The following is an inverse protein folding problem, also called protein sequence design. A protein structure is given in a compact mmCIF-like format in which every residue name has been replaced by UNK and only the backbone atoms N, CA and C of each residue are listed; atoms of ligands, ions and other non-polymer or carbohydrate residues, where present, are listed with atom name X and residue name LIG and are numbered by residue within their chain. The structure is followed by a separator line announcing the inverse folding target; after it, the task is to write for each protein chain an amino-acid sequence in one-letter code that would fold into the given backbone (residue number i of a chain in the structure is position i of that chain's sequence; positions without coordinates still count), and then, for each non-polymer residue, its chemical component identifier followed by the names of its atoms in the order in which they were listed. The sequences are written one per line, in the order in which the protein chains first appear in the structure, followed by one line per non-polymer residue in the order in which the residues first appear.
data_IF_154183303361
#
_entry.id   IF_154183303361
#
_cell.length_a   1.000
_cell.length_b   1.000
_cell.length_c   1.000
_cell.angle_alpha   90.00
_cell.angle_beta   90.00
_cell.angle_gamma   90.00
#
_symmetry.space_group_name_H-M   'P 1'
#
loop_
_entity.id
_entity.type
_entity.pdbx_description
1 polymer ?
#
# COMPACT_ATOMS: atom_id res chain seq x y z
N UNK A 1 21.29 -14.78 2.74
CA UNK A 1 20.61 -15.82 1.80
C UNK A 1 20.42 -15.78 0.11
N UNK A 2 19.69 -14.12 0.04
CA UNK A 2 19.43 -14.31 -1.37
C UNK A 2 20.35 -13.88 -2.35
N UNK A 3 21.60 -13.81 -2.20
CA UNK A 3 22.79 -13.47 -2.98
C UNK A 3 23.49 -14.86 -2.94
N UNK A 4 23.23 -16.01 -2.57
CA UNK A 4 23.83 -17.04 -3.07
C UNK A 4 23.06 -17.68 -4.42
N UNK A 5 23.81 -17.55 -5.82
CA UNK A 5 23.18 -18.24 -6.95
C UNK A 5 22.40 -19.76 -6.87
N UNK A 6 23.24 -20.58 -5.84
CA UNK A 6 22.76 -21.50 -5.93
C UNK A 6 21.26 -21.81 -5.14
N UNK A 7 20.71 -20.76 -4.55
CA UNK A 7 19.45 -20.64 -3.69
C UNK A 7 18.51 -20.55 -5.00
N UNK A 8 18.86 -20.71 -6.30
CA UNK A 8 18.16 -19.99 -7.48
C UNK A 8 17.89 -21.12 -8.32
N UNK A 9 16.63 -21.21 -9.18
CA UNK A 9 16.37 -22.47 -10.06
C UNK A 9 16.06 -21.48 -11.48
N UNK A 10 16.40 -21.61 -12.32
CA UNK A 10 15.98 -20.87 -13.67
C UNK A 10 14.72 -21.43 -13.89
N UNK A 11 13.75 -20.09 -14.32
CA UNK A 11 12.38 -20.51 -14.63
C UNK A 11 12.16 -20.10 -16.23
N UNK A 12 12.19 -21.23 -17.29
CA UNK A 12 11.92 -20.90 -18.27
C UNK A 12 10.77 -20.11 -18.74
N UNK A 13 11.04 -19.25 -19.40
CA UNK A 13 9.68 -18.11 -19.70
C UNK A 13 9.67 -17.76 -21.26
N UNK A 14 8.20 -17.61 -21.77
CA UNK A 14 7.71 -17.29 -22.93
C UNK A 14 7.64 -15.72 -22.71
N UNK A 15 8.25 -14.83 -23.47
CA UNK A 15 7.98 -12.99 -24.04
C UNK A 15 6.67 -13.48 -24.84
N UNK A 16 5.62 -12.56 -25.09
CA UNK A 16 4.64 -12.21 -26.24
C UNK A 16 5.59 -11.47 -27.05
N UNK A 17 6.78 -10.59 -26.99
CA UNK A 17 7.83 -9.47 -28.07
C UNK A 17 8.63 -9.69 -26.98
N UNK A 18 9.38 -9.14 -28.21
CA UNK A 18 11.08 -8.61 -27.92
C UNK A 18 10.98 -7.64 -26.50
N UNK A 19 12.27 -8.08 -25.66
CA UNK A 19 12.29 -7.50 -24.67
C UNK A 19 12.80 -5.97 -25.44
N UNK A 20 11.90 -4.83 -25.61
CA UNK A 20 12.26 -3.44 -25.53
C UNK A 20 11.45 -2.13 -24.53
N UNK A 21 12.56 -1.30 -24.59
CA UNK A 21 11.71 -0.47 -23.53
C UNK A 21 11.30 0.93 -23.74
N UNK A 22 10.55 0.77 -22.95
CA UNK A 22 8.96 1.27 -22.90
C UNK A 22 7.88 0.73 -23.19
N UNK A 23 8.34 -0.77 -23.88
CA UNK A 23 6.99 -1.94 -24.22
C UNK A 23 6.42 -2.16 -22.56
N UNK A 24 5.29 -3.02 -22.86
CA UNK A 24 4.56 -3.59 -21.65
C UNK A 24 4.68 -5.17 -22.59
N UNK A 25 5.86 -5.81 -21.60
CA UNK A 25 5.84 -7.26 -22.01
C UNK A 25 4.99 -8.15 -21.27
N UNK A 26 4.53 -9.22 -21.67
CA UNK A 26 3.60 -10.33 -20.98
C UNK A 26 4.95 -11.29 -21.10
N UNK A 27 5.28 -11.91 -19.83
CA UNK A 27 6.19 -13.43 -19.70
C UNK A 27 5.42 -13.94 -18.72
N UNK A 28 5.11 -15.22 -19.90
CA UNK A 28 4.77 -16.54 -19.26
C UNK A 28 5.40 -17.56 -19.10
N UNK A 29 5.26 -18.30 -17.80
CA UNK A 29 5.92 -19.39 -17.16
C UNK A 29 5.35 -20.29 -16.77
N UNK A 30 5.79 -22.02 -17.05
CA UNK A 30 5.24 -22.95 -16.43
C UNK A 30 4.80 -22.36 -14.50
N UNK A 31 4.00 -22.91 -14.42
CA UNK A 31 3.68 -22.92 -12.63
C UNK A 31 4.87 -23.35 -11.94
N UNK A 32 5.34 -22.43 -11.21
CA UNK A 32 6.54 -22.57 -9.78
C UNK A 32 5.89 -22.36 -8.66
N UNK A 33 6.43 -23.42 -7.82
CA UNK A 33 6.17 -23.01 -6.36
C UNK A 33 7.32 -22.41 -5.59
N UNK A 34 7.02 -20.97 -5.32
CA UNK A 34 8.35 -20.59 -4.92
C UNK A 34 8.21 -19.49 -3.72
N UNK A 35 9.44 -19.01 -2.90
CA UNK A 35 8.59 -17.77 -2.13
C UNK A 35 9.80 -17.16 -2.56
N UNK A 36 9.53 -16.63 -3.27
CA UNK A 36 10.44 -15.78 -3.90
C UNK A 36 10.71 -15.65 -5.12
N UNK A 37 10.76 -14.89 -6.12
CA UNK A 37 11.26 -14.74 -8.26
C UNK A 37 12.37 -13.41 -7.98
N UNK A 38 13.27 -13.62 -8.83
CA UNK A 38 14.23 -13.12 -8.55
C UNK A 38 14.64 -12.78 -9.88
N UNK A 39 14.39 -11.45 -10.45
CA UNK A 39 15.01 -10.88 -12.08
C UNK A 39 16.26 -10.76 -12.02
N UNK A 40 16.78 -10.98 -13.05
CA UNK A 40 18.26 -10.64 -13.40
C UNK A 40 17.87 -10.50 -14.83
N UNK A 41 18.29 -8.89 -14.60
CA UNK A 41 18.35 -7.68 -15.58
C UNK A 41 19.84 -7.51 -16.38
N UNK A 42 19.98 -7.82 -18.00
CA UNK A 42 21.28 -7.73 -18.09
C UNK A 42 21.24 -5.30 -18.76
N UNK A 43 22.30 -4.77 -18.63
CA UNK A 43 22.04 -3.45 -19.11
C UNK A 43 22.50 -3.48 -20.52
N UNK A 44 21.73 -3.19 -21.50
CA UNK A 44 22.36 -3.16 -22.49
C UNK A 44 23.53 -1.91 -22.47
N UNK A 45 24.84 -1.91 -23.56
CA UNK A 45 26.20 -1.08 -23.64
C UNK A 45 25.49 0.53 -24.05
N UNK A 46 24.55 0.44 -24.76
CA UNK A 46 23.81 1.95 -25.41
C UNK A 46 23.13 2.76 -24.06
N UNK A 47 22.62 1.66 -23.07
CA UNK A 47 21.55 2.45 -21.95
C UNK A 47 22.19 2.35 -20.85
N UNK A 48 22.09 3.33 -19.95
CA UNK A 48 22.51 4.59 -18.28
C UNK A 48 21.96 3.58 -17.82
N UNK A 49 21.20 2.16 -17.86
CA UNK A 49 20.94 1.45 -16.58
C UNK A 49 19.37 0.64 -17.34
N UNK A 50 18.86 -0.35 -16.39
CA UNK A 50 17.44 -0.72 -16.89
C UNK A 50 16.77 -0.67 -15.57
N UNK A 51 15.80 -0.99 -15.68
CA UNK A 51 14.12 -0.96 -15.17
C UNK A 51 13.02 -1.28 -15.62
N UNK A 52 12.65 -1.95 -14.04
CA UNK A 52 11.13 -2.38 -14.54
C UNK A 52 10.30 -1.01 -13.61
N UNK A 53 9.75 -1.31 -14.14
CA UNK A 53 8.50 -0.10 -14.23
C UNK A 53 7.22 -0.91 -13.04
N UNK A 54 6.44 -1.89 -13.40
CA UNK A 54 5.74 -2.34 -13.22
C UNK A 54 5.69 -3.80 -13.33
N UNK A 55 5.01 -4.83 -12.21
CA UNK A 55 5.12 -5.87 -12.30
C UNK A 55 3.50 -6.50 -11.75
N UNK A 56 2.85 -7.39 -12.60
CA UNK A 56 1.74 -7.90 -12.20
C UNK A 56 1.34 -9.53 -12.11
N UNK A 57 1.64 -9.93 -11.43
CA UNK A 57 1.30 -11.54 -11.14
C UNK A 57 -0.34 -11.95 -11.43
N UNK A 58 -0.58 -12.57 -12.57
CA UNK A 58 -2.17 -12.48 -13.17
C UNK A 58 -2.55 -13.92 -12.29
N UNK A 59 -2.10 -14.77 -11.57
CA UNK A 59 -2.53 -15.57 -10.57
C UNK A 59 -1.28 -15.93 -9.91
N UNK A 60 -1.64 -16.12 -8.06
CA UNK A 60 -0.70 -17.06 -6.85
C UNK A 60 -0.68 -18.33 -6.87
N UNK A 61 0.70 -18.73 -7.38
CA UNK A 61 0.66 -20.38 -7.29
C UNK A 61 -0.24 -21.10 -6.10
N UNK A 62 -0.38 -20.45 -5.25
CA UNK A 62 -1.02 -20.70 -3.54
C UNK A 62 -2.03 -19.46 -3.11
N UNK A 63 -3.00 -20.61 -2.80
CA UNK A 63 -4.33 -19.59 -1.83
C UNK A 63 -3.42 -18.87 -1.12
N UNK A 64 -3.62 -17.53 -0.74
CA UNK A 64 -3.83 -17.01 0.57
C UNK A 64 -4.02 -17.66 1.70
N UNK A 65 -3.04 -17.47 2.57
CA UNK A 65 -3.32 -18.48 4.52
C UNK A 65 -4.45 -17.41 4.90
N UNK A 66 -5.64 -17.84 5.14
CA UNK A 66 -6.42 -17.04 6.17
C UNK A 66 -6.45 -17.61 7.54
N UNK A 67 -4.91 -16.79 8.12
CA UNK A 67 -4.53 -17.20 9.29
C UNK A 67 -3.84 -15.51 9.96
N UNK A 68 -4.24 -15.64 11.12
CA UNK A 68 -3.44 -14.28 12.15
C UNK A 68 -2.38 -14.97 13.47
N UNK A 69 -2.51 -16.47 13.25
CA UNK A 69 -1.91 -16.83 13.92
C UNK A 69 -0.01 -16.45 14.13
N UNK A 70 0.15 -15.69 15.38
CA UNK A 70 1.65 -15.23 15.46
C UNK A 70 1.73 -15.23 17.34
N UNK A 71 3.12 -15.18 17.63
CA UNK A 71 3.58 -14.94 18.94
C UNK A 71 3.58 -13.47 19.60
N UNK A 72 3.46 -13.17 20.00
CA UNK A 72 3.35 -11.74 21.08
C UNK A 72 4.16 -11.96 21.91
N UNK A 73 5.31 -11.10 21.63
CA UNK A 73 6.54 -11.26 22.78
C UNK A 73 6.66 -10.26 23.46
N UNK A 74 7.34 -10.01 24.73
CA UNK A 74 7.10 -9.18 25.77
C UNK A 74 9.04 -9.39 26.51
N UNK A 75 9.48 -8.37 25.86
CA UNK A 75 10.83 -8.23 26.33
C UNK A 75 11.75 -9.86 25.41
N UNK A 76 11.51 -10.34 24.42
CA UNK A 76 11.63 -11.53 23.62
C UNK A 76 10.74 -13.01 24.15
N UNK A 77 10.09 -12.78 25.13
CA UNK A 77 9.22 -14.34 26.02
C UNK A 77 7.74 -13.63 25.59
N UNK A 78 7.61 -15.19 25.46
CA UNK A 78 6.03 -15.00 24.95
C UNK A 78 5.09 -14.73 25.83
N UNK A 79 3.94 -13.86 25.66
CA UNK A 79 3.23 -13.26 26.50
C UNK A 79 2.24 -14.37 27.11
N UNK A 80 2.21 -14.78 28.45
CA UNK A 80 1.92 -15.36 29.13
C UNK A 80 0.33 -15.65 28.79
N UNK A 81 -0.01 -16.57 28.94
CA UNK A 81 -1.48 -17.00 28.79
C UNK A 81 -2.49 -16.49 27.46
N UNK A 82 -1.22 -16.15 26.55
CA UNK A 82 -2.05 -15.79 25.19
C UNK A 82 -3.32 -16.64 24.49
N UNK A 83 -4.39 -16.22 24.14
CA UNK A 83 -5.37 -16.53 23.89
C UNK A 83 -5.40 -15.94 22.34
N UNK A 84 -6.23 -16.29 21.48
CA UNK A 84 -5.92 -15.49 20.26
C UNK A 84 -7.87 -14.36 20.53
N UNK A 85 -8.64 -15.06 20.93
CA UNK A 85 -10.06 -14.72 21.55
C UNK A 85 -9.90 -13.07 22.70
N UNK A 86 -8.72 -12.78 23.27
CA UNK A 86 -8.76 -12.08 24.46
C UNK A 86 -8.01 -10.98 23.81
N UNK A 87 -8.74 -9.55 23.47
CA UNK A 87 -8.04 -8.69 23.09
C UNK A 87 -7.21 -8.17 24.25
N UNK A 88 -7.35 -7.73 25.45
CA UNK A 88 -6.51 -7.01 26.67
C UNK A 88 -5.52 -7.78 27.51
N UNK A 89 -4.57 -7.25 27.53
CA UNK A 89 -3.87 -7.65 28.14
C UNK A 89 -2.98 -6.63 29.35
N UNK A 90 -2.85 -7.18 30.97
CA UNK A 90 -2.04 -6.62 31.69
C UNK A 90 -0.59 -7.04 32.30
N UNK A 91 0.67 -6.16 31.76
CA UNK A 91 1.49 -6.78 32.33
C UNK A 91 2.22 -5.92 33.45
N UNK A 92 2.48 -6.26 34.47
CA UNK A 92 3.39 -5.42 35.52
C UNK A 92 4.63 -6.23 35.95
N UNK A 93 5.67 -5.00 35.56
CA UNK A 93 7.33 -4.74 35.04
C UNK A 93 7.56 -4.37 36.35
N UNK A 94 9.12 -4.65 36.57
CA UNK A 94 10.17 -3.77 37.25
C UNK A 94 11.05 -3.13 36.61
N UNK A 95 11.85 -2.44 36.96
CA UNK A 95 13.10 -1.68 36.28
C UNK A 95 12.55 -0.91 34.83
N UNK A 96 12.82 -1.51 34.14
CA UNK A 96 12.96 -1.14 31.98
C UNK A 96 11.71 -1.32 31.81
N UNK A 97 11.23 -0.45 31.53
CA UNK A 97 9.96 -0.94 30.46
C UNK A 97 10.13 -1.91 29.42
N UNK A 98 9.04 -3.04 29.33
CA UNK A 98 9.30 -3.96 28.39
C UNK A 98 8.95 -3.74 27.42
N UNK A 99 9.60 -4.39 26.46
CA UNK A 99 9.49 -3.33 24.49
C UNK A 99 8.72 -5.36 24.37
N UNK A 100 7.35 -4.64 23.70
CA UNK A 100 6.73 -5.58 22.65
C UNK A 100 6.76 -5.99 21.31
N UNK A 101 6.92 -7.15 20.79
CA UNK A 101 7.32 -6.90 19.77
C UNK A 101 6.33 -8.78 19.20
N UNK A 102 6.47 -8.51 17.51
CA UNK A 102 5.65 -9.92 17.39
C UNK A 102 6.44 -10.90 16.32
N UNK A 103 6.58 -12.45 16.74
CA UNK A 103 7.51 -13.47 16.14
C UNK A 103 6.42 -13.67 15.09
N UNK A 104 6.22 -13.46 13.90
CA UNK A 104 4.88 -13.48 12.96
C UNK A 104 5.53 -15.32 12.02
N UNK A 105 4.26 -15.71 12.36
CA UNK A 105 4.31 -17.24 11.16
C UNK A 105 3.54 -17.05 10.67
N UNK A 106 3.60 -18.12 9.48
CA UNK A 106 2.16 -18.07 8.66
C UNK A 106 2.47 -16.98 7.77
N UNK A 107 3.19 -15.96 7.19
CA UNK A 107 3.04 -14.75 6.66
C UNK A 107 1.66 -13.77 6.56
N UNK A 108 1.64 -13.91 8.50
CA UNK A 108 1.16 -13.06 8.75
C UNK A 108 1.76 -11.36 8.71
N UNK A 109 0.99 -10.55 8.48
CA UNK A 109 2.12 -9.23 8.85
C UNK A 109 1.36 -8.66 10.29
N UNK A 110 2.37 -7.95 11.10
CA UNK A 110 2.06 -7.53 11.95
C UNK A 110 2.86 -5.83 11.94
N UNK A 111 1.52 -5.25 12.88
CA UNK A 111 2.24 -4.24 13.35
C UNK A 111 1.95 -3.62 14.96
N UNK A 112 2.80 -3.15 15.14
CA UNK A 112 3.06 -2.76 16.69
C UNK A 112 2.69 -1.34 17.06
N UNK A 113 2.47 -1.08 17.72
CA UNK A 113 1.81 0.89 18.21
C UNK A 113 2.33 0.62 19.84
N UNK A 114 3.58 1.25 20.30
CA UNK A 114 3.73 1.92 21.43
C UNK A 114 4.27 3.16 21.41
N UNK A 115 3.36 4.01 22.13
CA UNK A 115 3.96 5.69 22.55
C UNK A 115 5.05 5.42 23.15
N UNK A 116 5.84 4.13 24.05
CA UNK A 116 6.50 4.75 24.93
C UNK A 116 6.28 5.31 25.90
N UNK A 117 5.01 5.59 26.42
CA UNK A 117 4.09 5.86 28.16
C UNK A 117 3.27 4.24 27.71
N UNK A 118 3.43 4.61 30.04
CA UNK A 118 2.80 3.47 30.84
C UNK A 118 1.58 3.68 30.54
N UNK A 119 1.22 5.21 30.49
CA UNK A 119 -0.26 5.34 30.80
C UNK A 119 -1.18 4.67 29.33
N UNK A 120 -0.57 4.94 28.33
CA UNK A 120 -1.24 4.22 26.78
C UNK A 120 -0.88 2.60 27.07
N UNK A 121 -1.46 2.06 26.19
CA UNK A 121 -1.85 0.75 25.97
C UNK A 121 -0.67 0.26 24.72
N UNK A 122 0.09 -0.58 24.86
CA UNK A 122 0.94 -0.85 23.14
C UNK A 122 -0.38 -1.50 22.18
N UNK A 123 -0.62 -1.08 21.45
CA UNK A 123 -1.43 -2.09 20.26
C UNK A 123 -0.99 -2.54 19.48
N UNK A 124 -1.68 -3.91 19.47
CA UNK A 124 -0.37 -5.25 18.71
C UNK A 124 -1.58 -5.53 17.33
N UNK A 125 -1.72 -5.37 16.07
CA UNK A 125 -2.46 -5.92 15.06
C UNK A 125 -1.89 -6.99 14.15
N UNK A 126 -2.16 -7.85 13.64
CA UNK A 126 -2.41 -8.95 12.96
C UNK A 126 -3.31 -9.03 12.07
N UNK A 127 -2.43 -9.03 10.73
CA UNK A 127 -3.79 -9.25 9.20
C UNK A 127 -3.12 -10.34 8.65
N UNK A 128 -3.87 -11.36 8.25
CA UNK A 128 -3.80 -12.70 7.34
C UNK A 128 -3.10 -11.73 5.73
N UNK A 129 -2.47 -13.06 5.54
CA UNK A 129 -2.05 -12.95 3.82
C UNK A 129 -2.94 -12.14 2.85
N UNK A 130 -3.97 -12.48 2.84
CA UNK A 130 -5.14 -12.39 2.29
C UNK A 130 -5.47 -10.64 2.52
N UNK A 131 -5.01 -10.40 4.02
CA UNK A 131 -6.03 -9.15 4.25
C UNK A 131 -7.02 -8.87 5.05
N UNK A 132 -7.82 -10.17 4.72
CA UNK A 132 -9.44 -10.52 5.27
C UNK A 132 -9.66 -10.52 6.95
N UNK A 133 -8.44 -11.45 7.40
CA UNK A 133 -8.56 -11.73 8.87
C UNK A 133 -7.37 -10.31 9.40
N UNK A 134 -8.40 -9.79 10.42
CA UNK A 134 -7.58 -9.16 11.25
C UNK A 134 -8.04 -9.20 12.60
N UNK A 135 -6.74 -9.42 13.82
CA UNK A 135 -6.92 -9.60 14.96
C UNK A 135 -6.11 -8.08 15.67
N UNK A 136 -7.08 -7.67 17.12
CA UNK A 136 -6.24 -6.80 17.85
C UNK A 136 -5.56 -6.90 19.03
N UNK A 137 -4.89 -6.36 19.44
CA UNK A 137 -4.72 -6.70 21.27
C UNK A 137 -4.15 -4.91 21.78
N UNK A 138 -4.65 -5.15 22.80
CA UNK A 138 -4.19 -4.07 23.79
C UNK A 138 -3.05 -4.77 24.88
N UNK A 139 -1.86 -3.98 25.23
CA UNK A 139 -1.70 -4.64 26.09
C UNK A 139 -0.82 -3.31 26.85
N UNK A 140 -1.59 -3.60 28.54
CA UNK A 140 -1.45 -2.43 29.02
C UNK A 140 0.24 -2.33 30.03
N UNK A 141 0.80 -1.91 29.85
CA UNK A 141 2.20 -1.82 30.87
C UNK A 141 1.95 -1.19 31.83
N UNK A 142 2.27 -1.76 33.32
CA UNK A 142 1.93 -0.99 34.59
C UNK A 142 3.54 -0.99 35.19
N UNK A 143 4.00 -0.36 35.42
CA UNK A 143 4.95 -0.51 36.07
C UNK A 143 4.77 -0.80 37.62
N UNK A 144 5.60 -1.00 38.79
CA UNK A 144 5.03 -1.70 39.96
C UNK A 144 5.50 -0.69 40.92
N UNK A 145 4.68 0.03 41.67
CA UNK A 145 4.58 1.16 42.40
C UNK A 145 5.48 0.50 43.37
N UNK A 146 6.43 1.34 44.73
CA UNK A 146 6.51 0.69 45.62
C UNK A 146 5.47 0.48 47.07
N UNK A 147 5.21 -0.33 47.49
CA UNK A 147 3.83 -0.44 48.25
C UNK A 147 4.37 0.26 49.10
N UNK A 148 3.84 1.47 49.69
CA UNK A 148 3.69 2.03 51.03
C UNK A 148 2.14 1.66 51.52
N UNK A 149 2.58 1.36 52.37
CA UNK A 149 1.88 1.12 53.55
C UNK A 149 0.50 2.16 53.89
N UNK A 150 -0.81 2.37 53.15
CA UNK A 150 -1.72 2.81 53.72
C UNK A 150 -2.82 2.73 52.88
N UNK A 151 -3.83 2.12 53.30
CA UNK A 151 -4.79 2.19 52.38
C UNK A 151 -5.75 3.61 51.97
N UNK A 152 -5.73 4.12 50.48
CA UNK A 152 -6.34 4.97 50.41
C UNK A 152 -7.47 4.10 49.13
N UNK A 153 -8.48 4.38 48.83
CA UNK A 153 -9.44 3.40 48.14
C UNK A 153 -8.88 4.37 46.44
N UNK A 154 -9.39 3.54 45.80
CA UNK A 154 -8.83 3.27 44.05
C UNK A 154 -9.18 4.63 43.62
N UNK A 155 -8.74 5.21 43.84
CA UNK A 155 -8.95 7.06 42.32
C UNK A 155 -8.88 6.36 41.53
N UNK A 156 -9.57 5.55 40.29
CA UNK A 156 -9.39 4.99 39.45
C UNK A 156 -8.76 6.66 38.38
N UNK A 157 -7.58 6.90 38.28
CA UNK A 157 -6.56 7.25 37.76
C UNK A 157 -7.32 7.36 35.97
N UNK A 158 -7.94 8.70 35.73
CA UNK A 158 -8.67 8.29 33.92
C UNK A 158 -7.46 8.58 34.08
N UNK A 159 -6.79 7.39 33.31
CA UNK A 159 -5.73 7.47 32.19
C UNK A 159 -6.08 7.94 31.04
N UNK A 160 -5.24 8.59 30.32
CA UNK A 160 -5.26 8.86 29.10
C UNK A 160 -5.60 7.25 27.61
N UNK A 161 -6.21 7.60 27.14
CA UNK A 161 -6.76 6.74 26.11
C UNK A 161 -6.00 6.50 24.71
N UNK A 162 -5.30 5.06 24.34
CA UNK A 162 -5.21 4.85 22.85
C UNK A 162 -6.30 5.19 22.44
N UNK A 163 -7.24 5.79 21.07
CA UNK A 163 -7.94 5.48 20.29
C UNK A 163 -7.80 5.36 18.95
N UNK A 164 -8.14 5.14 17.45
CA UNK A 164 -7.58 5.08 16.26
C UNK A 164 -9.17 5.42 15.64
N UNK A 165 -8.77 6.32 14.26
CA UNK A 165 -9.85 6.95 13.28
C UNK A 165 -9.18 6.54 12.20
N UNK A 166 -10.53 5.19 11.30
CA UNK A 166 -10.04 5.28 9.84
C UNK A 166 -10.09 6.68 8.90
N UNK A 167 -9.52 7.13 8.07
CA UNK A 167 -9.84 7.61 7.36
C UNK A 167 -9.31 7.56 5.39
N UNK A 168 -10.16 7.89 4.72
CA UNK A 168 -9.57 7.74 3.21
C UNK A 168 -8.44 8.04 2.86
N UNK A 169 -7.62 7.69 2.18
CA UNK A 169 -6.49 8.41 1.71
C UNK A 169 -6.55 8.17 0.61
N UNK A 170 -6.33 9.58 -0.17
CA UNK A 170 -6.55 10.20 -1.91
C UNK A 170 -5.60 8.68 -3.07
N UNK A 171 -5.80 8.99 -3.67
CA UNK A 171 -5.06 8.21 -4.94
C UNK A 171 -4.92 9.88 -5.90
N UNK A 172 -3.64 9.30 -6.69
CA UNK A 172 -3.18 10.44 -7.46
C UNK A 172 -3.78 10.32 -9.12
N UNK A 173 -3.48 10.95 -9.75
CA UNK A 173 -3.94 10.55 -11.15
C UNK A 173 -2.45 10.76 -11.96
N UNK A 174 -2.06 10.36 -12.64
CA UNK A 174 -1.19 10.14 -13.66
C UNK A 174 -1.73 10.28 -14.71
N UNK A 175 -0.70 11.30 -15.59
CA UNK A 175 -1.01 10.73 -16.98
C UNK A 175 0.24 10.18 -17.77
N UNK A 176 -0.42 9.53 -19.29
CA UNK A 176 0.89 8.80 -19.61
C UNK A 176 0.18 9.18 -21.22
N UNK A 177 1.37 9.54 -21.90
CA UNK A 177 1.46 10.14 -23.15
C UNK A 177 0.76 8.51 -24.12
N UNK A 178 0.12 8.61 -24.97
CA UNK A 178 -0.12 7.73 -26.21
C UNK A 178 -0.34 8.27 -27.41
N UNK A 179 0.34 7.43 -28.10
CA UNK A 179 0.45 8.08 -29.90
C UNK A 179 -0.62 7.39 -30.90
N UNK A 180 -1.24 6.56 -30.30
CA UNK A 180 -2.40 5.95 -30.85
C UNK A 180 -4.02 6.90 -30.95
N UNK A 181 -3.99 8.00 -30.05
CA UNK A 181 -4.76 8.84 -29.79
C UNK A 181 -4.85 9.66 -30.24
N UNK A 182 -5.31 10.91 -30.98
CA UNK A 182 -5.16 11.91 -31.46
C UNK A 182 -4.96 13.01 -30.36
N UNK A 183 -3.98 13.93 -30.39
CA UNK A 183 -4.10 15.07 -29.77
C UNK A 183 -5.50 15.82 -29.11
N UNK A 184 -5.40 16.09 -28.25
CA UNK A 184 -6.95 16.13 -27.21
C UNK A 184 -7.30 15.25 -26.72
N UNK A 185 -7.69 13.76 -27.12
CA UNK A 185 -8.07 13.05 -27.12
C UNK A 185 -7.46 12.68 -25.52
N UNK A 186 -8.14 12.09 -24.44
CA UNK A 186 -7.90 11.21 -23.47
C UNK A 186 -8.60 10.09 -23.33
N UNK A 187 -8.34 8.63 -22.64
CA UNK A 187 -8.56 7.89 -22.57
C UNK A 187 -8.15 6.78 -20.93
N UNK A 188 -9.49 6.64 -20.34
CA UNK A 188 -8.61 5.67 -19.10
C UNK A 188 -8.09 4.40 -19.06
N UNK A 189 -6.78 4.65 -18.68
CA UNK A 189 -6.26 3.13 -18.67
C UNK A 189 -6.83 2.68 -17.42
N UNK A 190 -6.52 2.78 -16.66
CA UNK A 190 -6.78 2.40 -15.41
C UNK A 190 -7.60 3.19 -13.89
N UNK A 191 -8.67 2.71 -13.44
CA UNK A 191 -9.73 3.63 -12.37
C UNK A 191 -8.77 3.76 -11.08
N UNK A 192 -8.74 4.68 -10.34
CA UNK A 192 -8.04 5.08 -9.43
C UNK A 192 -8.70 4.29 -8.39
N UNK A 193 -8.44 4.53 -7.24
CA UNK A 193 -8.94 3.43 -5.98
C UNK A 193 -8.70 4.40 -5.04
N UNK A 194 -9.38 4.96 -3.98
CA UNK A 194 -8.81 5.24 -2.64
C UNK A 194 -8.11 4.53 -1.73
N UNK A 195 -7.20 4.79 -1.36
CA UNK A 195 -6.86 3.48 -0.27
C UNK A 195 -7.24 4.23 1.32
N UNK A 196 -6.86 3.74 2.01
CA UNK A 196 -7.52 3.75 3.75
C UNK A 196 -6.08 3.93 4.55
N UNK A 197 -6.31 4.76 5.70
CA UNK A 197 -5.32 4.70 6.49
C UNK A 197 -5.86 5.15 8.16
N UNK A 198 -5.47 4.71 8.76
CA UNK A 198 -5.39 4.82 10.11
C UNK A 198 -4.49 6.07 11.01
N UNK A 199 -5.05 6.93 11.98
CA UNK A 199 -4.78 7.93 12.85
C UNK A 199 -4.69 7.03 14.40
N UNK A 200 -4.16 6.69 14.61
CA UNK A 200 -3.62 6.82 16.61
C UNK A 200 -3.43 8.43 17.28
N UNK A 201 -4.44 8.27 17.90
CA UNK A 201 -4.62 9.48 18.83
C UNK A 201 -4.67 8.97 20.32
N UNK A 202 -3.81 9.82 21.27
CA UNK A 202 -4.09 9.79 22.56
C UNK A 202 -5.22 10.81 23.39
N UNK A 203 -6.32 10.46 23.72
CA UNK A 203 -7.22 11.08 24.48
C UNK A 203 -6.94 11.54 25.61
N UNK A 204 -6.54 12.71 26.10
CA UNK A 204 -5.66 13.01 27.61
C UNK A 204 -6.93 12.96 28.45
N UNK A 205 -7.21 12.84 29.81
CA UNK A 205 -8.18 13.20 30.85
C UNK A 205 -8.61 14.88 30.96
N UNK A 206 -7.69 15.23 30.67
CA UNK A 206 -8.24 17.27 29.94
C UNK A 206 -9.26 17.38 28.77
N UNK A 207 -9.02 16.60 28.05
CA UNK A 207 -9.81 16.21 26.61
C UNK A 207 -8.49 16.68 25.64
N UNK A 208 -7.71 16.85 25.64
CA UNK A 208 -6.82 17.32 24.53
C UNK A 208 -6.29 15.91 24.29
N UNK A 209 -5.98 16.01 22.71
CA UNK A 209 -5.97 14.84 21.91
C UNK A 209 -4.55 15.22 20.65
N UNK A 210 -3.80 14.03 20.99
CA UNK A 210 -2.13 13.99 20.88
C UNK A 210 -2.34 13.25 19.71
N UNK A 211 -1.90 13.22 18.13
CA UNK A 211 -1.70 12.16 16.95
C UNK A 211 -0.76 11.88 17.38
N UNK A 212 -0.07 10.19 17.46
CA UNK A 212 1.09 9.61 17.97
C UNK A 212 1.35 8.44 16.53
N UNK A 213 0.86 8.03 16.08
CA UNK A 213 1.27 7.38 14.94
C UNK A 213 -0.11 7.62 13.81
N UNK A 214 0.52 7.29 12.61
CA UNK A 214 -0.21 7.16 11.17
C UNK A 214 -0.11 5.74 10.49
N UNK A 215 -0.76 5.22 10.48
CA UNK A 215 -0.90 3.94 9.34
C UNK A 215 -1.12 3.82 8.47
N UNK A 216 -0.72 3.35 6.89
CA UNK A 216 -1.53 2.94 5.83
C UNK A 216 -2.25 1.47 5.62
N UNK A 217 -3.61 1.74 5.79
CA UNK A 217 -3.98 0.09 5.93
C UNK A 217 -4.21 -0.61 4.77
N UNK A 218 -4.62 0.33 3.51
CA UNK A 218 -5.29 0.03 1.85
C UNK A 218 -3.85 0.86 1.33
N UNK A 219 -2.95 0.97 0.54
CA UNK A 219 -2.64 1.61 -0.47
C UNK A 219 -3.82 2.27 -1.04
N UNK A 220 -3.50 3.18 -1.80
CA UNK A 220 -4.42 3.79 -3.00
C UNK A 220 -4.30 3.38 -4.37
N UNK A 221 -4.84 2.84 -5.02
CA UNK A 221 -4.22 2.81 -6.45
C UNK A 221 -4.46 4.08 -7.52
N UNK A 222 -3.54 4.11 -7.97
CA UNK A 222 -3.90 5.61 -9.10
C UNK A 222 -4.60 5.82 -10.13
N UNK A 223 -5.16 6.44 -10.03
CA UNK A 223 -5.73 7.00 -11.84
C UNK A 223 -4.57 6.48 -13.01
N UNK A 224 -4.75 6.20 -13.99
CA UNK A 224 -4.21 6.33 -15.29
C UNK A 224 -4.65 6.89 -16.23
N UNK A 225 -4.53 7.82 -17.04
CA UNK A 225 -5.34 8.38 -18.23
C UNK A 225 -3.94 8.76 -19.04
N UNK A 226 -4.60 7.93 -20.46
CA UNK A 226 -3.73 8.33 -21.73
C UNK A 226 -4.49 9.01 -22.08
N UNK A 227 -3.17 10.22 -22.69
CA UNK A 227 -3.25 11.36 -23.44
C UNK A 227 -2.82 11.99 -24.85
N UNK A 228 -3.47 12.20 -25.77
CA UNK A 228 -3.24 11.50 -27.12
C UNK A 228 -2.21 12.47 -27.47
N UNK A 229 -1.10 12.27 -28.20
CA UNK A 229 -0.53 13.06 -28.90
C UNK A 229 -0.10 12.80 -30.63
N UNK A 230 -0.85 12.00 -31.32
CA UNK A 230 -0.71 11.64 -32.78
C UNK A 230 -1.63 13.05 -33.29
N UNK A 231 -1.21 13.61 -34.10
CA UNK A 231 -1.37 15.15 -34.81
C UNK A 231 -2.84 14.66 -35.41
N UNK A 232 -3.62 15.68 -35.71
CA UNK A 232 -5.03 15.43 -36.57
C UNK A 232 -4.58 16.09 -37.74
N UNK A 233 -4.26 15.33 -38.83
CA UNK A 233 -4.06 16.15 -40.52
C UNK A 233 -5.35 17.08 -40.55
N UNK A 234 -5.14 18.16 -40.30
CA UNK A 234 -6.07 19.59 -40.91
C UNK A 234 -6.35 19.41 -42.78
N UNK A 235 -7.49 18.83 -42.72
CA UNK A 235 -7.56 18.79 -44.52
C UNK A 235 -7.47 19.80 -45.20
N UNK A 236 -6.85 20.11 -45.62
CA UNK A 236 -6.96 21.62 -46.48
C UNK A 236 -8.11 21.99 -47.12
N UNK A 237 -8.72 23.00 -46.39
CA UNK A 237 -10.19 23.19 -47.03
C UNK A 237 -9.92 23.60 -48.67
N UNK A 238 -9.98 23.22 -49.53
CA UNK A 238 -9.84 23.54 -50.89
C UNK A 238 -10.27 25.10 -51.02
N UNK A 239 -9.98 26.08 -51.62
CA UNK A 239 -10.45 27.25 -51.69
C UNK A 239 -11.78 27.13 -52.92
N UNK A 240 -13.23 27.33 -52.40
CA UNK A 240 -14.38 27.23 -53.34
C UNK A 240 -14.10 28.56 -54.42
N UNK A 241 -13.97 28.50 -55.64
CA UNK A 241 -14.11 29.22 -57.05
C UNK A 241 -15.20 29.89 -56.88
N UNK A 242 -15.59 31.01 -56.64
CA UNK A 242 -16.56 32.13 -56.82
C UNK A 242 -16.76 32.20 -58.41
N UNK A 243 -17.90 31.44 -59.32
CA UNK A 243 -18.72 31.64 -60.20
C UNK A 243 -19.45 33.27 -60.35
N UNK A 244 -18.70 34.00 -61.29
CA UNK A 244 -19.26 35.08 -61.37
C UNK A 244 -20.51 34.64 -62.16
N UNK A 245 -21.65 35.26 -61.94
CA UNK A 245 -22.83 35.02 -62.76
C UNK A 245 -22.46 36.56 -63.99
N UNK A 246 -22.73 36.62 -65.11
CA UNK A 246 -22.86 36.93 -66.19
C UNK A 246 -23.97 37.71 -66.09
N UNK A 247 -24.50 39.51 -65.88
CA UNK A 247 -25.14 40.08 -66.54
C UNK A 247 -24.98 40.96 -67.63
N UNK A 248 -25.34 40.70 -68.72
CA UNK A 248 -25.11 41.71 -69.72
C UNK A 248 -26.39 42.05 -70.25
N UNK A 249 -26.45 43.57 -70.49
CA UNK A 249 -27.48 44.70 -70.35
C UNK A 249 -28.20 44.97 -71.60
N UNK A 250 -29.51 45.27 -71.53
CA UNK A 250 -30.20 45.81 -72.40
C UNK A 250 -30.44 47.46 -71.88
N UNK A 251 -30.09 48.65 -72.97
CA UNK A 251 -30.34 49.88 -72.99
C UNK A 251 -31.70 50.52 -73.72
N UNK A 252 -32.06 51.87 -72.95
CA UNK A 252 -32.47 52.64 -74.07
C UNK A 252 -33.96 51.99 -74.24
N UNK A 253 -34.84 53.50 -73.86
CA UNK A 253 -34.96 54.62 -74.15
C UNK A 253 -36.01 55.41 -73.40
#
# INVERSE_FOLDING_TARGET
PFNNPENWEAVPYRADKDIAAGDEINVTFKAVKAKAMRWRMERKADKSGVAMIEMTFLAPSELPQESTQSKILVDGKELADFAENRQDYQITYKGQRPKVSVEENNQVASTVVDSGEDSLPVLVRLVSESGKQVKEYRIQLTKEKPVSEKTVAAVQEDLPKLEFVEKDLAYKTVEKKDSTLYLGETRVEQEGKTGKERIFTAINPDGSKEEKLREVVEAPTDRIVLVGTKPVAQEAKKPQVSEKADTKPIDSS
#
